data_IF_754561145074
#
_entry.id   IF_754561145074
#
_cell.length_a   1.000
_cell.length_b   1.000
_cell.length_c   1.000
_cell.angle_alpha   90.00
_cell.angle_beta   90.00
_cell.angle_gamma   90.00
#
_symmetry.space_group_name_H-M   'P 1'
#
loop_
_entity.id
_entity.type
_entity.pdbx_description
1 polymer ?
#
# COMPACT_ATOMS: atom_id res chain seq x y z
N UNK A 1 -19.41 -30.89 20.32
CA UNK A 1 -17.72 -30.74 19.31
C UNK A 1 -17.55 -31.16 18.15
N UNK A 2 -17.40 -30.18 17.15
CA UNK A 2 -17.40 -30.45 15.97
C UNK A 2 -16.19 -30.59 15.41
N UNK A 3 -16.06 -31.71 14.66
CA UNK A 3 -15.11 -32.29 13.91
C UNK A 3 -14.22 -31.46 13.20
N UNK A 4 -13.48 -30.44 13.03
CA UNK A 4 -12.99 -29.63 12.50
C UNK A 4 -12.65 -30.46 10.99
N UNK A 5 -13.26 -30.39 9.82
CA UNK A 5 -13.63 -30.83 8.74
C UNK A 5 -12.50 -29.57 7.78
N UNK A 6 -11.34 -30.47 6.79
CA UNK A 6 -10.73 -29.35 5.92
C UNK A 6 -11.81 -28.68 5.00
N UNK A 7 -11.83 -27.47 5.18
CA UNK A 7 -12.64 -26.53 4.07
C UNK A 7 -12.22 -26.87 2.54
N UNK A 8 -13.49 -26.64 1.82
CA UNK A 8 -12.76 -26.64 0.03
C UNK A 8 -12.41 -25.32 -0.05
N UNK A 9 -11.69 -25.30 -1.23
CA UNK A 9 -11.01 -24.53 -1.43
C UNK A 9 -12.00 -23.23 -2.00
N UNK A 10 -13.22 -23.52 -2.01
CA UNK A 10 -13.92 -22.64 -2.45
C UNK A 10 -14.67 -22.38 -1.37
N UNK A 11 -14.78 -22.18 -0.61
CA UNK A 11 -15.71 -22.55 0.70
C UNK A 11 -14.15 -21.49 1.55
N UNK A 12 -12.92 -21.62 1.29
CA UNK A 12 -11.66 -20.97 1.94
C UNK A 12 -11.99 -19.39 1.30
N UNK A 13 -11.81 -19.77 0.05
CA UNK A 13 -12.47 -18.55 -0.87
C UNK A 13 -13.16 -17.36 -0.50
N UNK A 14 -14.62 -18.30 -0.43
CA UNK A 14 -15.21 -16.92 0.13
C UNK A 14 -15.07 -16.36 1.06
N UNK A 15 -14.71 -16.94 2.13
CA UNK A 15 -14.12 -16.60 3.55
C UNK A 15 -13.04 -15.60 3.18
N UNK A 16 -12.02 -15.48 2.45
CA UNK A 16 -11.00 -14.50 2.59
C UNK A 16 -11.55 -13.47 1.86
N UNK A 17 -12.53 -13.38 0.45
CA UNK A 17 -13.30 -12.74 0.01
C UNK A 17 -13.98 -11.82 0.57
N UNK A 18 -14.56 -11.69 1.99
CA UNK A 18 -15.39 -11.52 2.73
C UNK A 18 -14.73 -10.81 3.52
N UNK A 19 -13.75 -11.47 4.49
CA UNK A 19 -12.54 -10.77 5.13
C UNK A 19 -11.70 -9.55 4.30
N UNK A 20 -11.45 -9.74 3.01
CA UNK A 20 -10.47 -8.42 2.48
C UNK A 20 -11.47 -7.55 2.19
N UNK A 21 -13.00 -7.81 1.70
CA UNK A 21 -14.15 -6.86 1.50
C UNK A 21 -14.59 -6.12 2.85
N UNK A 22 -14.33 -6.63 4.02
CA UNK A 22 -14.73 -6.07 5.67
C UNK A 22 -13.77 -5.41 6.43
N UNK A 23 -12.41 -5.94 5.78
CA UNK A 23 -11.34 -5.02 6.40
C UNK A 23 -11.15 -3.63 6.23
N UNK A 24 -10.69 -2.71 7.21
CA UNK A 24 -10.24 -1.24 6.98
C UNK A 24 -9.18 -0.89 5.98
N UNK A 25 -8.30 -2.05 5.75
CA UNK A 25 -7.16 -1.84 4.98
C UNK A 25 -6.48 -3.54 4.30
N UNK A 26 -5.24 -3.45 4.01
CA UNK A 26 -4.52 -4.66 3.27
C UNK A 26 -4.72 -5.71 4.32
N UNK A 27 -4.69 -6.64 3.93
CA UNK A 27 -4.40 -8.15 4.97
C UNK A 27 -3.46 -9.05 4.43
N UNK A 28 -2.51 -9.05 5.42
CA UNK A 28 -1.22 -9.78 5.02
C UNK A 28 -1.93 -11.76 5.08
N UNK A 29 -1.18 -12.41 4.09
CA UNK A 29 -1.53 -13.95 4.59
C UNK A 29 -1.26 -14.66 6.05
N UNK A 30 -0.63 -14.07 6.86
CA UNK A 30 -0.51 -14.07 7.71
C UNK A 30 -1.80 -14.02 8.93
N UNK A 31 -2.80 -12.80 8.80
CA UNK A 31 -3.64 -11.69 9.22
C UNK A 31 -5.17 -12.73 8.28
N UNK A 32 -4.93 -13.05 7.18
CA UNK A 32 -5.79 -14.20 6.46
C UNK A 32 -5.94 -15.47 7.43
N UNK A 33 -4.04 -15.88 7.19
CA UNK A 33 -4.35 -17.56 8.37
C UNK A 33 -4.90 -17.56 9.90
N UNK A 34 -5.24 -16.78 9.96
CA UNK A 34 -5.50 -16.45 11.85
C UNK A 34 -7.16 -16.38 11.98
N UNK A 35 -7.83 -16.46 10.41
CA UNK A 35 -8.70 -16.44 10.72
C UNK A 35 -9.64 -17.88 10.36
N UNK A 36 -8.85 -18.60 10.74
CA UNK A 36 -9.43 -20.08 10.50
C UNK A 36 -8.75 -20.45 11.28
N UNK A 37 -9.65 -21.50 11.97
CA UNK A 37 -9.13 -22.67 13.18
C UNK A 37 -8.67 -23.64 12.93
N UNK A 38 -7.75 -24.27 13.84
CA UNK A 38 -6.71 -25.83 13.64
C UNK A 38 -7.82 -26.54 12.86
N UNK A 39 -7.54 -27.39 12.24
CA UNK A 39 -8.00 -28.52 10.91
C UNK A 39 -8.71 -28.33 10.00
N UNK A 40 -8.97 -26.70 9.92
CA UNK A 40 -9.53 -26.34 8.55
C UNK A 40 -8.93 -25.78 7.61
N UNK A 41 -7.93 -25.37 7.69
CA UNK A 41 -6.83 -25.68 6.43
C UNK A 41 -5.62 -26.81 6.64
N UNK A 42 -5.21 -27.54 5.36
CA UNK A 42 -4.69 -28.14 5.35
C UNK A 42 -3.10 -27.89 6.40
N UNK A 43 -2.90 -28.85 7.21
CA UNK A 43 -1.71 -28.62 8.56
C UNK A 43 -0.33 -28.31 8.10
N UNK A 44 0.41 -28.81 6.81
CA UNK A 44 1.59 -27.78 6.55
C UNK A 44 1.69 -27.24 5.41
N UNK A 45 0.71 -26.83 4.88
CA UNK A 45 0.61 -25.82 3.56
C UNK A 45 -0.52 -24.68 3.58
N UNK A 46 -1.35 -24.87 4.81
CA UNK A 46 -2.25 -23.68 5.02
C UNK A 46 -2.18 -22.36 4.02
N UNK A 47 -0.64 -21.62 5.00
CA UNK A 47 -0.37 -20.46 4.14
C UNK A 47 -0.42 -20.97 2.67
N UNK A 48 0.26 -21.84 2.04
CA UNK A 48 0.44 -22.23 0.46
C UNK A 48 -0.75 -22.08 -0.11
N UNK A 49 -2.34 -22.08 0.42
CA UNK A 49 -3.03 -22.72 0.09
C UNK A 49 -4.20 -21.34 0.39
N UNK A 50 -3.44 -20.57 1.17
CA UNK A 50 -4.43 -18.88 0.86
C UNK A 50 -3.46 -18.74 0.12
N UNK A 51 -2.07 -18.76 -0.26
CA UNK A 51 -1.49 -17.85 -2.00
C UNK A 51 -2.54 -18.47 -2.84
N UNK A 52 -2.65 -19.52 -2.96
CA UNK A 52 -3.06 -20.03 -3.84
C UNK A 52 -4.89 -19.89 -4.70
N UNK A 53 -5.35 -19.54 -3.85
CA UNK A 53 -6.57 -19.07 -3.21
C UNK A 53 -6.72 -17.27 -3.62
N UNK A 54 -5.67 -16.72 -3.02
CA UNK A 54 -5.72 -15.45 -3.42
C UNK A 54 -5.28 -15.14 -4.74
N UNK A 55 -4.39 -16.04 -5.55
CA UNK A 55 -3.96 -16.01 -7.14
C UNK A 55 -5.72 -16.08 -7.76
N UNK A 56 -6.24 -17.22 -7.58
CA UNK A 56 -7.40 -17.57 -7.89
C UNK A 56 -8.01 -16.49 -7.66
N UNK A 57 -8.03 -15.72 -6.91
CA UNK A 57 -9.11 -14.71 -6.60
C UNK A 57 -8.74 -13.44 -7.53
N UNK A 58 -7.53 -13.01 -7.43
CA UNK A 58 -6.45 -11.91 -8.55
C UNK A 58 -7.57 -12.22 -9.69
N UNK A 59 -7.62 -13.78 -10.42
CA UNK A 59 -7.46 -13.98 -11.76
C UNK A 59 -9.05 -14.02 -12.13
N UNK A 60 -10.30 -14.08 -10.97
CA UNK A 60 -11.27 -13.88 -11.44
C UNK A 60 -11.88 -12.67 -11.35
N UNK A 61 -11.28 -11.81 -11.39
CA UNK A 61 -11.48 -10.25 -11.25
C UNK A 61 -10.91 -9.65 -12.50
N UNK A 62 -10.82 -10.32 -13.71
CA UNK A 62 -10.04 -10.07 -15.35
C UNK A 62 -11.71 -9.37 -15.64
N UNK A 63 -13.01 -10.05 -15.77
CA UNK A 63 -13.93 -9.62 -16.20
C UNK A 63 -15.08 -8.42 -14.97
N UNK A 64 -14.36 -7.97 -14.07
CA UNK A 64 -15.18 -7.38 -13.00
C UNK A 64 -14.77 -5.69 -13.24
N UNK A 65 -15.23 -5.01 -12.26
CA UNK A 65 -15.18 -3.88 -12.03
C UNK A 65 -14.14 -3.95 -10.58
N UNK A 66 -13.66 -4.70 -10.28
CA UNK A 66 -12.70 -4.54 -9.25
C UNK A 66 -11.63 -5.46 -9.58
N UNK A 67 -10.39 -5.24 -8.54
CA UNK A 67 -9.25 -5.97 -8.89
C UNK A 67 -8.53 -6.45 -7.63
N UNK A 68 -8.05 -7.56 -7.33
CA UNK A 68 -7.51 -7.45 -6.12
C UNK A 68 -5.65 -7.72 -6.20
N UNK A 69 -5.55 -6.72 -5.62
CA UNK A 69 -3.90 -6.27 -5.86
C UNK A 69 -2.89 -6.39 -4.41
N UNK A 70 -1.97 -6.75 -4.52
CA UNK A 70 -0.57 -6.78 -3.33
C UNK A 70 -0.01 -5.58 -3.09
N UNK A 71 -0.32 -4.67 -1.91
CA UNK A 71 0.72 -3.78 -1.65
C UNK A 71 1.54 -4.16 -0.68
N UNK A 72 2.31 -3.06 0.07
CA UNK A 72 2.96 -3.04 1.30
C UNK A 72 2.92 -3.75 2.04
N UNK A 73 1.23 -3.44 2.38
CA UNK A 73 1.15 -3.92 4.13
C UNK A 73 0.18 -5.23 3.86
N UNK A 74 -0.25 -5.64 2.22
CA UNK A 74 -0.89 -6.96 2.44
C UNK A 74 -1.58 -6.74 1.04
N UNK A 75 -2.92 -7.59 0.58
CA UNK A 75 -4.00 -7.40 -0.21
C UNK A 75 -4.93 -7.16 0.40
N UNK A 76 -5.83 -5.98 -1.16
CA UNK A 76 -6.44 -5.53 -0.67
C UNK A 76 -7.68 -5.68 -2.15
N UNK A 77 -8.97 -5.73 -1.80
CA UNK A 77 -9.72 -4.84 -3.36
C UNK A 77 -9.91 -3.71 -3.65
N UNK A 78 -9.71 -3.17 -4.62
CA UNK A 78 -9.62 -1.77 -5.23
C UNK A 78 -10.37 -1.70 -6.43
N UNK A 79 -11.15 -0.85 -7.17
CA UNK A 79 -11.75 -0.19 -8.07
C UNK A 79 -11.08 -0.50 -9.46
N UNK A 80 -11.12 -0.92 -10.41
CA UNK A 80 -9.92 -0.54 -11.31
C UNK A 80 -9.63 0.85 -11.75
N UNK A 81 -9.03 0.91 -12.35
CA UNK A 81 -8.25 2.58 -12.33
C UNK A 81 -9.23 3.02 -13.73
N UNK A 82 -9.48 2.49 -15.02
CA UNK A 82 -10.21 2.67 -15.82
C UNK A 82 -11.71 2.75 -15.69
N UNK A 83 -12.11 2.31 -14.70
CA UNK A 83 -13.40 2.98 -14.14
C UNK A 83 -13.96 4.28 -13.16
N UNK A 84 -12.28 4.71 -12.57
CA UNK A 84 -12.00 5.88 -12.28
C UNK A 84 -13.06 7.33 -12.61
N UNK A 85 -13.04 7.17 -13.56
CA UNK A 85 -14.55 8.96 -14.53
C UNK A 85 -15.09 8.29 -14.07
N UNK A 86 -16.07 6.99 -13.60
CA UNK A 86 -17.25 7.36 -12.81
C UNK A 86 -17.45 6.98 -11.41
N UNK A 87 -16.59 6.17 -10.98
CA UNK A 87 -16.42 6.26 -9.40
C UNK A 87 -15.80 7.32 -9.04
N UNK A 88 -15.36 8.07 -9.62
CA UNK A 88 -14.98 9.62 -8.99
C UNK A 88 -16.46 10.50 -8.73
N UNK A 89 -17.47 10.48 -9.20
CA UNK A 89 -18.97 11.00 -9.37
C UNK A 89 -19.37 10.52 -8.00
N UNK A 90 -19.01 9.78 -7.52
CA UNK A 90 -19.38 9.22 -5.74
C UNK A 90 -19.32 10.84 -5.07
N UNK A 91 -18.62 10.90 -5.29
CA UNK A 91 -17.93 12.44 -4.22
C UNK A 91 -17.88 13.44 -5.16
N UNK A 92 -18.79 14.42 -4.10
CA UNK A 92 -18.95 15.70 -4.78
C UNK A 92 -18.08 16.74 -4.96
N UNK A 93 -17.01 16.34 -3.65
CA UNK A 93 -15.81 17.51 -4.06
C UNK A 93 -14.89 16.42 -4.52
N UNK A 94 -14.40 17.56 -6.06
CA UNK A 94 -12.85 17.07 -6.52
C UNK A 94 -12.06 16.43 -5.43
N UNK A 95 -11.66 15.62 -5.65
CA UNK A 95 -10.27 15.16 -4.79
C UNK A 95 -9.04 15.84 -5.28
N UNK A 96 -8.59 16.15 -3.93
CA UNK A 96 -7.31 17.33 -3.54
C UNK A 96 -6.38 16.88 -4.94
N UNK A 97 -5.99 17.97 -5.56
CA UNK A 97 -4.89 17.61 -6.64
C UNK A 97 -3.62 18.57 -5.62
N UNK A 98 -2.81 17.83 -5.70
CA UNK A 98 -1.37 17.94 -4.62
C UNK A 98 -0.44 18.14 -5.94
N UNK A 99 -0.29 19.61 -5.49
CA UNK A 99 1.00 20.73 -6.40
C UNK A 99 2.14 19.88 -7.16
N UNK A 100 2.34 20.29 -7.92
CA UNK A 100 3.69 19.85 -8.57
C UNK A 100 4.70 20.05 -7.73
N UNK A 101 5.24 21.04 -6.79
CA UNK A 101 6.07 21.32 -6.31
C UNK A 101 5.83 19.70 -5.13
N UNK A 102 4.63 19.56 -4.62
CA UNK A 102 4.45 19.08 -3.46
C UNK A 102 4.91 17.39 -4.22
N UNK A 103 4.27 16.85 -5.03
CA UNK A 103 4.87 15.65 -5.57
C UNK A 103 6.35 15.87 -6.59
N UNK A 104 7.09 16.66 -6.73
CA UNK A 104 8.53 16.27 -6.76
C UNK A 104 9.18 16.51 -5.65
N UNK A 105 8.88 17.07 -4.12
CA UNK A 105 9.32 16.77 -3.21
C UNK A 105 9.49 15.55 -2.85
N UNK A 106 8.14 14.80 -2.59
CA UNK A 106 7.78 13.27 -2.51
C UNK A 106 8.58 12.36 -3.23
N UNK A 107 8.84 12.67 -4.93
CA UNK A 107 9.69 11.73 -5.87
C UNK A 107 11.11 11.65 -5.27
N UNK A 108 11.80 13.07 -5.02
CA UNK A 108 13.22 12.98 -4.41
C UNK A 108 13.47 12.19 -2.73
N UNK A 109 12.21 12.15 -2.27
CA UNK A 109 12.60 11.33 -0.89
C UNK A 109 12.76 9.93 -1.16
N UNK A 110 11.44 9.48 -2.35
CA UNK A 110 11.43 8.11 -2.66
C UNK A 110 12.55 7.45 -3.18
N UNK A 111 12.74 8.39 -4.18
CA UNK A 111 14.31 7.78 -5.00
C UNK A 111 15.88 8.22 -4.04
N UNK A 112 15.93 9.22 -3.39
CA UNK A 112 17.15 9.28 -2.79
C UNK A 112 17.26 9.16 -1.42
N UNK A 113 16.25 8.56 -0.48
CA UNK A 113 16.18 8.39 0.53
C UNK A 113 17.36 7.99 0.76
N UNK A 114 17.88 7.76 2.21
CA UNK A 114 17.76 8.83 3.40
C UNK A 114 17.97 10.13 2.77
N UNK A 115 17.59 11.55 2.77
CA UNK A 115 17.61 12.65 2.49
C UNK A 115 17.40 13.51 3.38
N UNK A 116 18.07 15.25 3.62
CA UNK A 116 17.58 16.03 4.26
C UNK A 116 16.68 17.17 3.81
N UNK A 117 16.01 17.79 4.03
CA UNK A 117 15.74 18.82 3.64
C UNK A 117 16.09 19.98 2.75
N UNK A 118 17.41 20.17 3.43
CA UNK A 118 18.50 21.01 2.38
C UNK A 118 19.44 20.00 1.42
N UNK A 119 19.32 18.90 1.09
CA UNK A 119 19.15 17.85 -0.27
C UNK A 119 18.42 18.29 -1.08
N UNK A 120 17.56 18.40 -0.28
CA UNK A 120 16.00 18.22 -1.88
C UNK A 120 15.85 19.81 -2.54
N UNK A 121 16.37 20.94 -1.51
CA UNK A 121 16.36 22.13 -1.91
C UNK A 121 17.43 22.39 -3.13
N UNK A 122 18.65 21.58 -2.91
CA UNK A 122 19.70 22.06 -3.23
C UNK A 122 19.72 20.95 -4.82
N UNK A 123 18.82 20.16 -4.53
CA UNK A 123 18.74 19.34 -6.11
C UNK A 123 17.73 19.91 -6.74
N UNK A 124 16.11 20.26 -5.90
CA UNK A 124 15.30 21.40 -7.14
C UNK A 124 15.89 22.46 -7.09
N UNK A 125 17.06 23.08 -6.75
CA UNK A 125 17.15 24.28 -7.33
C UNK A 125 16.30 25.57 -6.27
N UNK A 126 15.57 25.15 -5.71
CA UNK A 126 14.70 26.10 -4.93
C UNK A 126 14.26 25.61 -3.53
N UNK A 127 13.66 26.61 -2.72
CA UNK A 127 13.22 26.31 -0.99
C UNK A 127 12.18 25.12 -1.13
N UNK A 128 12.25 23.86 -0.07
CA UNK A 128 11.06 23.63 -0.13
C UNK A 128 10.14 24.01 1.39
N UNK A 129 8.79 24.84 0.87
CA UNK A 129 8.29 25.39 2.08
C UNK A 129 7.61 24.22 2.97
N UNK A 130 7.56 25.12 4.11
CA UNK A 130 7.03 24.16 5.55
C UNK A 130 5.66 23.17 5.15
N UNK A 131 5.18 23.82 4.47
CA UNK A 131 3.66 23.52 4.22
C UNK A 131 3.76 21.79 3.68
N UNK A 132 4.90 21.80 2.11
CA UNK A 132 4.48 20.93 1.86
C UNK A 132 5.93 20.11 2.94
N UNK A 133 6.38 19.75 3.68
CA UNK A 133 7.12 18.84 4.51
C UNK A 133 5.83 18.38 5.37
N UNK A 134 5.47 19.70 6.05
CA UNK A 134 4.56 18.82 7.02
C UNK A 134 3.46 18.22 6.48
N UNK A 135 2.56 18.57 5.21
CA UNK A 135 1.37 17.84 4.52
C UNK A 135 2.16 16.78 3.98
N UNK A 136 3.42 16.18 3.82
CA UNK A 136 3.88 14.89 3.65
C UNK A 136 4.04 13.85 4.99
N UNK A 137 4.69 14.87 6.17
CA UNK A 137 4.50 14.36 7.36
C UNK A 137 3.21 13.59 7.90
N UNK A 138 2.07 14.83 7.70
CA UNK A 138 0.95 14.78 8.41
C UNK A 138 0.18 13.41 7.46
N UNK A 139 0.42 13.28 5.92
CA UNK A 139 -0.42 11.83 5.19
C UNK A 139 0.52 11.05 5.56
N UNK A 140 1.66 10.76 6.85
CA UNK A 140 2.01 9.49 6.59
C UNK A 140 2.71 8.99 5.46
N UNK A 141 3.10 9.68 4.49
CA UNK A 141 4.14 9.42 2.92
C UNK A 141 5.42 9.39 3.41
N UNK A 142 6.12 10.33 4.35
CA UNK A 142 7.59 10.38 5.04
C UNK A 142 7.40 10.18 6.13
N UNK A 143 8.62 10.28 6.64
CA UNK A 143 9.31 9.99 8.26
C UNK A 143 10.27 10.87 8.17
N UNK A 144 10.61 11.14 9.46
CA UNK A 144 12.13 11.02 9.82
C UNK A 144 12.64 9.56 10.11
N UNK A 145 13.90 8.93 9.80
CA UNK A 145 14.53 7.85 9.67
C UNK A 145 16.10 8.06 9.92
N UNK A 146 16.04 9.16 10.70
CA UNK A 146 17.41 9.71 11.65
C UNK A 146 17.49 11.33 11.44
N UNK A 147 19.11 11.12 11.73
CA UNK A 147 19.49 12.66 11.40
C UNK A 147 21.08 12.41 10.90
N UNK A 148 21.57 13.41 10.12
CA UNK A 148 22.90 13.35 9.96
C UNK A 148 23.64 14.10 11.05
N UNK A 149 25.12 14.01 10.77
CA UNK A 149 26.06 13.70 11.40
C UNK A 149 26.65 15.66 11.13
N UNK A 150 26.01 16.68 11.01
CA UNK A 150 25.98 17.95 10.42
C UNK A 150 26.06 19.03 11.33
N UNK A 151 26.26 20.42 10.99
CA UNK A 151 25.94 21.25 12.02
C UNK A 151 24.37 21.70 11.81
N UNK A 152 23.79 21.92 13.06
CA UNK A 152 22.33 21.75 13.04
C UNK A 152 21.61 20.43 13.18
N UNK A 153 22.01 18.98 12.91
CA UNK A 153 22.11 17.72 12.98
C UNK A 153 20.60 17.53 11.91
N UNK A 154 20.48 17.98 10.65
CA UNK A 154 19.14 18.13 9.97
C UNK A 154 18.93 16.32 9.85
N UNK A 155 17.09 16.55 10.40
CA UNK A 155 16.41 15.20 10.06
C UNK A 155 16.53 14.96 8.69
N UNK A 156 17.05 13.64 8.50
CA UNK A 156 16.76 12.15 7.72
C UNK A 156 15.25 12.24 7.26
N UNK A 157 14.99 12.41 5.98
CA UNK A 157 13.69 11.59 5.44
C UNK A 157 13.67 10.34 4.39
N UNK A 158 12.65 9.28 5.05
CA UNK A 158 12.43 7.99 3.90
C UNK A 158 10.79 8.22 3.49
N UNK A 159 10.48 7.15 2.82
CA UNK A 159 8.94 6.98 2.28
C UNK A 159 8.21 5.83 3.40
N UNK A 160 7.33 5.92 3.80
CA UNK A 160 6.48 4.81 4.51
C UNK A 160 6.08 3.74 4.03
N UNK A 161 5.68 2.98 4.86
CA UNK A 161 4.18 1.82 3.74
C UNK A 161 3.05 2.31 3.50
N UNK A 162 2.74 3.29 4.15
CA UNK A 162 1.51 4.21 3.68
C UNK A 162 1.65 4.91 2.70
N UNK A 163 2.86 5.11 2.00
CA UNK A 163 3.17 6.11 1.21
C UNK A 163 3.28 4.88 -0.08
N UNK A 164 3.69 3.53 0.23
CA UNK A 164 3.89 2.28 -0.82
C UNK A 164 1.99 2.18 -1.21
N UNK A 165 1.34 1.73 -0.20
CA UNK A 165 0.10 1.50 0.30
C UNK A 165 -0.63 2.49 -1.19
N UNK A 166 -0.46 3.84 -0.84
CA UNK A 166 -1.27 4.93 -0.92
C UNK A 166 -1.15 4.40 -3.50
N UNK A 167 0.24 4.55 -3.47
CA UNK A 167 0.50 4.06 -5.08
C UNK A 167 0.40 3.09 -5.48
N UNK A 168 -0.28 2.12 -5.04
CA UNK A 168 -0.11 0.89 -5.33
C UNK A 168 0.89 -0.50 -5.55
N UNK A 169 2.55 0.17 -4.60
CA UNK A 169 3.23 -0.23 -4.31
C UNK A 169 3.83 -1.36 -3.33
N UNK A 170 4.30 -2.70 -4.15
CA UNK A 170 5.13 -3.94 -2.95
C UNK A 170 5.58 -3.13 -2.00
N UNK A 171 7.37 -2.68 -2.65
CA UNK A 171 8.02 -2.18 -2.32
C UNK A 171 8.97 -0.85 -3.21
N UNK A 172 9.89 -0.30 -2.96
CA UNK A 172 10.38 1.03 -3.86
C UNK A 172 10.75 -0.05 -5.33
N UNK A 173 11.36 -0.72 -5.22
CA UNK A 173 11.86 -1.64 -6.48
C UNK A 173 10.79 -1.57 -7.60
N UNK A 174 9.47 -1.18 -7.39
CA UNK A 174 8.53 -1.10 -8.39
C UNK A 174 8.54 0.69 -8.88
N UNK A 175 8.91 1.40 -8.42
CA UNK A 175 9.38 2.65 -8.63
C UNK A 175 9.89 3.09 -9.73
N UNK A 176 9.04 3.70 -11.13
CA UNK A 176 9.48 3.74 -12.56
C UNK A 176 11.40 4.35 -12.56
N UNK A 177 11.70 3.98 -13.35
CA UNK A 177 13.24 4.20 -12.94
C UNK A 177 13.36 5.97 -13.72
N UNK A 178 13.77 6.76 -13.17
CA UNK A 178 14.56 7.70 -13.42
C UNK A 178 14.76 7.92 -14.60
N UNK A 179 14.17 9.07 -15.78
CA UNK A 179 14.57 9.34 -16.80
C UNK A 179 15.45 10.10 -16.99
#
# INVERSE_FOLDING_TARGET
>A
MSEGQVLTEEKIGQIIEAALLAAEGPLTVENLFKLFADNELEEENGRKQIRDVLAALEEACDDRGVELIRVASGYRYQAKQDLSAWVSRLWEEKPLRYTRALLETLALVAYKQPVTRGDIEQIRGVGVSQNIMRTLLERDWIRAVGQREAPGRPSLYGTTKTFLDYFNLNNLDQLPPLE
#
